data_IF_339797322177
#
_entry.id   IF_339797322177
#
_cell.length_a   1.000
_cell.length_b   1.000
_cell.length_c   1.000
_cell.angle_alpha   90.00
_cell.angle_beta   90.00
_cell.angle_gamma   90.00
#
_symmetry.space_group_name_H-M   'P 1'
#
loop_
_entity.id
_entity.type
_entity.pdbx_description
1 polymer ?
#
# COMPACT_ATOMS: atom_id res chain seq x y z
N UNK A 1 51.11 -14.53 -19.57
CA UNK A 1 49.85 -13.86 -20.16
C UNK A 1 48.63 -14.76 -19.40
N UNK A 2 48.45 -14.23 -18.49
CA UNK A 2 46.51 -13.93 -18.36
C UNK A 2 46.01 -13.39 -18.69
N UNK A 3 44.97 -14.17 -18.44
CA UNK A 3 43.03 -14.22 -18.70
C UNK A 3 42.35 -14.31 -19.38
N UNK A 4 42.05 -15.81 -18.59
CA UNK A 4 40.17 -15.99 -18.79
C UNK A 4 39.53 -15.88 -17.84
N UNK A 5 38.43 -14.62 -18.14
CA UNK A 5 37.36 -14.10 -16.98
C UNK A 5 36.06 -15.11 -17.28
N UNK A 6 36.35 -15.89 -15.97
CA UNK A 6 34.85 -16.82 -15.80
C UNK A 6 33.63 -15.47 -15.74
N UNK A 7 33.05 -15.71 -16.94
CA UNK A 7 31.71 -14.34 -16.50
C UNK A 7 30.70 -15.43 -15.60
N UNK A 8 30.57 -14.67 -14.73
CA UNK A 8 29.54 -14.43 -13.69
C UNK A 8 28.33 -13.20 -14.18
N UNK A 9 27.23 -14.15 -14.92
CA UNK A 9 26.09 -13.10 -14.62
C UNK A 9 25.51 -12.82 -13.27
N UNK A 10 25.48 -12.03 -13.16
CA UNK A 10 24.96 -11.17 -11.83
C UNK A 10 23.65 -11.48 -12.10
N UNK A 11 23.01 -12.41 -10.99
CA UNK A 11 21.33 -12.39 -11.06
C UNK A 11 21.05 -10.80 -10.61
N UNK A 12 20.20 -10.07 -11.15
CA UNK A 12 19.41 -9.09 -10.64
C UNK A 12 19.27 -9.53 -9.34
N UNK A 13 18.94 -9.24 -7.89
CA UNK A 13 18.44 -9.09 -6.83
C UNK A 13 17.25 -7.78 -6.87
N UNK A 14 16.45 -8.52 -7.43
CA UNK A 14 14.96 -7.45 -7.30
C UNK A 14 14.73 -7.71 -5.58
N UNK A 15 15.40 -7.01 -4.89
CA UNK A 15 15.10 -7.42 -3.54
C UNK A 15 15.24 -6.02 -2.56
N UNK A 16 14.58 -5.13 -2.88
CA UNK A 16 14.06 -4.01 -2.43
C UNK A 16 13.34 -2.98 -3.53
N UNK A 17 11.93 -4.03 -3.35
CA UNK A 17 10.72 -3.09 -4.08
C UNK A 17 10.59 -1.95 -2.52
N UNK A 18 10.69 -0.86 -2.61
CA UNK A 18 10.02 0.04 -1.06
C UNK A 18 8.42 -0.19 -1.23
N UNK A 19 7.94 -0.50 -2.32
CA UNK A 19 6.29 -0.20 -2.26
C UNK A 19 5.97 -1.83 -1.17
N UNK A 20 6.62 -2.52 -1.19
CA UNK A 20 6.25 -4.16 -0.18
C UNK A 20 6.54 -3.57 1.42
N UNK A 21 7.54 -2.58 1.05
CA UNK A 21 8.07 -2.31 2.63
C UNK A 21 6.35 -1.30 3.07
N UNK A 22 5.85 -0.36 2.04
CA UNK A 22 5.37 0.56 2.56
C UNK A 22 3.65 -0.31 2.66
N UNK A 23 3.80 -1.38 1.93
CA UNK A 23 1.57 -1.97 1.99
C UNK A 23 2.36 -2.65 3.07
N UNK A 24 3.51 -2.87 3.69
CA UNK A 24 3.09 -4.16 5.11
C UNK A 24 3.23 -3.04 6.66
N UNK A 25 3.33 -1.61 6.06
CA UNK A 25 3.22 -0.61 7.33
C UNK A 25 1.52 -0.14 7.36
N UNK A 26 0.77 -0.77 8.34
CA UNK A 26 -0.48 -0.47 8.75
C UNK A 26 -0.98 0.75 8.52
N UNK A 27 0.19 1.56 8.86
CA UNK A 27 -0.26 2.76 8.85
C UNK A 27 -0.46 3.94 7.35
N UNK A 28 -0.15 2.83 6.66
CA UNK A 28 -0.71 3.02 4.87
C UNK A 28 -1.57 2.47 4.24
N UNK A 29 -2.01 3.42 2.89
CA UNK A 29 -2.75 3.03 2.13
C UNK A 29 -2.05 3.25 0.50
N UNK A 30 -1.36 2.12 0.27
CA UNK A 30 -0.07 3.17 -0.95
C UNK A 30 -1.08 1.98 -2.24
N UNK A 31 -1.71 1.41 -2.25
CA UNK A 31 -2.53 0.57 -3.22
C UNK A 31 -4.04 0.59 -3.26
N UNK A 32 -4.50 1.05 -4.25
CA UNK A 32 -5.76 0.88 -4.73
C UNK A 32 -7.05 -0.18 -3.51
N UNK A 33 -6.12 -1.17 -3.54
CA UNK A 33 -7.02 -2.29 -2.98
C UNK A 33 -6.06 -2.27 -1.61
N UNK A 34 -4.67 -1.66 -1.12
CA UNK A 34 -4.06 -1.96 0.32
C UNK A 34 -3.34 -3.03 -0.24
N UNK A 35 -3.17 -4.02 -0.91
CA UNK A 35 -1.82 -4.95 -1.69
C UNK A 35 -1.82 -5.78 -2.51
N UNK A 36 -1.21 -6.24 -2.91
CA UNK A 36 -0.97 -7.00 -4.25
C UNK A 36 -1.94 -8.31 -4.03
N UNK A 37 -2.78 -8.96 -3.38
CA UNK A 37 -3.47 -10.00 -3.52
C UNK A 37 -4.96 -9.59 -3.53
N UNK A 38 -5.10 -7.98 -3.68
CA UNK A 38 -6.63 -7.17 -3.88
C UNK A 38 -7.38 -7.20 -2.50
N UNK A 39 -6.62 -7.78 -1.40
CA UNK A 39 -7.62 -8.03 0.00
C UNK A 39 -8.29 -7.10 0.09
N UNK A 40 -8.39 -5.69 0.25
CA UNK A 40 -9.03 -4.33 0.97
C UNK A 40 -9.15 -4.32 2.49
N UNK A 41 -8.01 -5.19 3.13
CA UNK A 41 -7.88 -5.52 4.54
C UNK A 41 -7.10 -4.55 5.21
N UNK A 42 -7.34 -4.44 6.24
CA UNK A 42 -6.41 -3.16 7.26
C UNK A 42 -6.04 -4.50 8.29
N UNK A 43 -4.95 -4.08 9.07
CA UNK A 43 -4.78 -4.93 10.20
C UNK A 43 -4.89 -3.89 11.34
N UNK A 44 -5.05 -2.76 11.55
CA UNK A 44 -5.41 -1.47 12.52
C UNK A 44 -6.71 -2.10 13.29
N UNK A 45 -6.22 -1.58 14.59
CA UNK A 45 -7.57 -2.17 15.66
C UNK A 45 -8.22 -1.34 16.39
N UNK A 46 -8.21 0.03 16.20
CA UNK A 46 -8.32 1.22 16.92
C UNK A 46 -9.67 1.59 16.93
N UNK A 47 -10.21 1.07 15.86
CA UNK A 47 -11.91 1.04 15.51
C UNK A 47 -12.26 -0.11 15.27
N UNK A 48 -13.08 -0.81 16.61
CA UNK A 48 -13.67 -2.63 16.91
C UNK A 48 -15.16 -1.85 16.84
N UNK A 49 -15.71 -3.83 16.86
CA UNK A 49 -17.48 -3.58 17.23
C UNK A 49 -17.58 -3.38 18.20
N UNK A 50 -17.08 -2.58 19.56
CA UNK A 50 -17.34 -2.45 20.62
C UNK A 50 -17.60 -0.67 21.03
N UNK A 51 -16.89 -0.30 19.60
CA UNK A 51 -16.65 1.15 19.83
C UNK A 51 -17.03 1.90 18.69
N UNK A 52 -17.74 1.29 17.59
CA UNK A 52 -18.09 1.62 16.20
C UNK A 52 -19.35 2.47 16.39
N UNK A 53 -19.75 2.48 17.57
CA UNK A 53 -21.00 3.69 17.38
C UNK A 53 -20.52 5.01 17.99
N UNK A 54 -19.08 5.42 18.71
CA UNK A 54 -18.64 6.74 18.87
C UNK A 54 -18.13 7.00 17.79
N UNK A 55 -18.30 6.71 16.46
CA UNK A 55 -17.75 7.13 16.09
C UNK A 55 -18.17 9.08 15.54
N UNK A 56 -17.31 9.55 14.86
CA UNK A 56 -17.80 11.17 14.34
C UNK A 56 -17.27 11.32 13.66
N UNK A 57 -17.56 12.62 12.52
CA UNK A 57 -17.09 13.58 11.48
C UNK A 57 -15.73 14.07 12.05
N UNK A 58 -14.33 13.93 11.48
CA UNK A 58 -13.27 14.44 11.79
C UNK A 58 -13.22 15.72 10.90
N UNK A 59 -13.53 15.79 9.71
CA UNK A 59 -13.27 16.74 8.78
C UNK A 59 -14.17 16.66 7.26
N UNK A 60 -14.40 17.39 6.37
CA UNK A 60 -14.79 17.50 5.49
C UNK A 60 -14.12 18.07 4.23
N UNK A 61 -13.91 17.68 2.90
CA UNK A 61 -13.24 17.92 2.18
C UNK A 61 -13.58 17.74 0.28
N UNK A 62 -14.29 19.38 -0.47
CA UNK A 62 -15.26 19.03 -1.35
C UNK A 62 -13.88 18.97 -2.38
N UNK A 63 -14.61 18.04 -3.50
CA UNK A 63 -13.90 17.41 -4.58
C UNK A 63 -13.87 18.70 -5.73
N UNK A 64 -14.86 19.69 -5.73
CA UNK A 64 -15.15 20.39 -7.10
C UNK A 64 -15.75 19.81 -8.15
N UNK A 65 -15.67 18.54 -7.70
CA UNK A 65 -16.75 18.15 -9.07
C UNK A 65 -17.87 17.26 -8.88
N UNK A 66 -18.88 17.48 -10.18
CA UNK A 66 -19.72 16.87 -10.07
C UNK A 66 -20.83 15.43 -10.19
N UNK A 67 -19.52 14.98 -11.18
CA UNK A 67 -19.92 13.59 -11.94
C UNK A 67 -19.73 12.79 -10.66
N UNK A 68 -19.50 11.50 -11.40
CA UNK A 68 -19.86 10.30 -10.33
C UNK A 68 -18.04 10.14 -10.16
N UNK A 69 -18.25 9.60 -8.14
CA UNK A 69 -17.08 9.36 -7.69
C UNK A 69 -16.87 7.88 -7.50
N UNK A 70 -15.82 6.72 -8.35
CA UNK A 70 -15.88 5.83 -8.81
C UNK A 70 -14.52 4.91 -7.63
N UNK A 71 -13.88 5.45 -7.26
CA UNK A 71 -12.82 5.01 -6.74
C UNK A 71 -13.05 5.80 -4.87
N UNK A 72 -11.49 5.43 -4.51
CA UNK A 72 -11.32 6.40 -3.27
C UNK A 72 -11.11 7.62 -3.55
N UNK A 73 -11.71 8.65 -3.12
CA UNK A 73 -11.22 10.18 -3.25
C UNK A 73 -10.15 10.49 -3.15
#
# INVERSE_FOLDING_TARGET
>A
MQKSSTGASAASKSSNDPLLGLIKDAKQWVSPTGDYANTRHSALKQITTENAGKLQLSWQFSTGVLRGHEGAP
#
